data_IF_798565831152
#
_entry.id   IF_798565831152
#
_cell.length_a   1.000
_cell.length_b   1.000
_cell.length_c   1.000
_cell.angle_alpha   90.00
_cell.angle_beta   90.00
_cell.angle_gamma   90.00
#
_symmetry.space_group_name_H-M   'P 1'
#
loop_
_entity.id
_entity.type
_entity.pdbx_description
1 polymer ?
#
# COMPACT_ATOMS: atom_id res chain seq x y z
N UNK A 1 25.53 -11.91 -6.58
CA UNK A 1 24.93 -10.88 -6.76
C UNK A 1 24.29 -10.57 -5.51
N UNK A 2 24.39 -9.22 -5.42
CA UNK A 2 23.64 -8.62 -4.30
C UNK A 2 22.93 -7.54 -5.16
N UNK A 3 21.23 -7.96 -4.83
CA UNK A 3 20.65 -7.03 -5.55
C UNK A 3 19.69 -6.21 -4.54
N UNK A 4 20.07 -4.76 -4.12
CA UNK A 4 19.76 -4.11 -3.28
C UNK A 4 17.70 -3.82 -3.93
N UNK A 5 17.09 -4.23 -2.55
CA UNK A 5 15.34 -4.32 -2.47
C UNK A 5 15.06 -3.39 -1.56
N UNK A 6 14.24 -1.82 -2.00
CA UNK A 6 13.21 -1.33 -0.75
C UNK A 6 12.39 -1.97 -0.33
N UNK A 7 12.57 -1.60 0.97
CA UNK A 7 11.60 -2.41 1.97
C UNK A 7 10.18 -1.68 2.26
N UNK A 8 8.58 -2.14 1.80
CA UNK A 8 8.06 -1.62 1.78
C UNK A 8 7.36 -1.46 3.43
N UNK A 9 6.89 -0.13 3.78
CA UNK A 9 6.46 0.40 4.51
C UNK A 9 5.39 1.50 4.50
N UNK A 10 4.56 1.63 5.84
CA UNK A 10 3.81 2.85 6.39
C UNK A 10 4.16 3.45 7.39
N UNK A 11 5.20 3.68 7.79
CA UNK A 11 5.89 4.01 9.08
C UNK A 11 6.03 5.95 8.98
N UNK A 12 5.33 6.56 7.54
CA UNK A 12 6.20 7.60 7.29
C UNK A 12 5.37 7.90 5.69
N UNK A 13 4.71 8.99 5.02
CA UNK A 13 5.08 9.48 3.52
C UNK A 13 5.57 9.93 3.03
N UNK A 14 6.37 9.24 1.98
CA UNK A 14 7.67 10.09 1.91
C UNK A 14 7.49 11.67 1.02
N UNK A 15 7.90 13.01 1.29
CA UNK A 15 8.38 14.17 0.84
C UNK A 15 8.23 14.01 -1.10
N UNK A 16 7.41 14.28 -1.67
CA UNK A 16 7.29 15.05 -3.00
C UNK A 16 7.53 16.24 -3.46
N UNK A 17 9.00 16.40 -4.22
CA UNK A 17 8.24 18.24 -5.11
C UNK A 17 8.40 17.77 -6.59
N UNK A 18 7.55 18.04 -7.01
CA UNK A 18 7.67 17.94 -9.07
C UNK A 18 7.81 19.49 -9.05
N UNK A 19 9.08 19.94 -9.69
CA UNK A 19 9.91 21.17 -10.08
C UNK A 19 9.87 20.98 -11.34
N UNK A 20 9.11 22.39 -12.45
CA UNK A 20 9.57 22.21 -13.67
C UNK A 20 9.73 23.30 -13.74
N UNK A 21 11.20 23.87 -14.50
CA UNK A 21 12.01 24.80 -15.06
C UNK A 21 11.44 25.48 -16.11
N UNK A 22 11.40 26.63 -16.24
CA UNK A 22 10.72 27.67 -17.03
C UNK A 22 11.79 28.22 -17.50
N UNK A 23 12.40 28.28 -18.94
CA UNK A 23 13.46 28.86 -19.57
C UNK A 23 12.91 30.05 -20.29
N UNK A 24 13.16 31.84 -19.69
CA UNK A 24 12.99 32.60 -21.12
C UNK A 24 13.36 32.86 -22.26
N UNK A 25 12.98 33.32 -22.89
CA UNK A 25 13.51 33.88 -24.17
C UNK A 25 15.64 34.73 -23.85
N UNK A 26 15.69 34.98 -22.72
CA UNK A 26 16.81 35.70 -22.16
C UNK A 26 17.71 34.69 -22.01
N UNK A 27 17.39 33.48 -21.67
CA UNK A 27 18.03 32.36 -20.83
C UNK A 27 18.28 32.34 -19.16
N UNK A 28 17.14 33.11 -18.47
CA UNK A 28 17.35 33.01 -16.83
C UNK A 28 16.36 31.49 -16.76
N UNK A 29 16.03 30.87 -15.78
CA UNK A 29 16.14 29.76 -15.26
C UNK A 29 14.78 30.16 -13.63
N UNK A 30 13.48 29.39 -14.44
CA UNK A 30 12.90 30.04 -13.29
C UNK A 30 12.16 28.52 -12.75
N UNK A 31 12.43 28.56 -11.35
CA UNK A 31 11.61 27.00 -10.70
C UNK A 31 10.12 26.74 -10.52
N UNK A 32 9.67 26.37 -11.01
CA UNK A 32 7.80 26.60 -10.39
C UNK A 32 8.02 25.01 -9.85
N UNK A 33 7.41 25.10 -8.60
CA UNK A 33 6.67 23.93 -7.79
C UNK A 33 5.41 23.91 -8.37
N UNK A 34 5.21 21.92 -8.97
CA UNK A 34 3.71 22.29 -9.73
C UNK A 34 3.31 21.14 -8.91
N UNK A 35 3.98 20.43 -7.79
CA UNK A 35 3.23 19.61 -6.93
C UNK A 35 4.19 19.55 -5.65
N UNK A 36 3.61 19.66 -4.41
CA UNK A 36 4.68 19.41 -3.44
C UNK A 36 3.54 18.79 -1.90
N UNK A 37 4.17 17.30 -1.98
CA UNK A 37 3.93 16.52 -0.92
C UNK A 37 4.76 16.66 0.43
N UNK A 38 4.86 17.31 1.55
CA UNK A 38 5.09 17.43 2.71
C UNK A 38 5.36 15.55 2.97
N UNK A 39 7.04 15.28 3.64
CA UNK A 39 7.09 14.53 4.46
C UNK A 39 6.28 14.19 6.18
N UNK A 40 5.67 12.93 6.00
CA UNK A 40 4.39 13.00 7.23
C UNK A 40 5.04 11.78 7.89
N UNK A 41 5.48 11.75 9.08
CA UNK A 41 5.50 10.48 10.09
C UNK A 41 4.15 10.26 10.57
N UNK A 42 4.30 8.64 10.32
CA UNK A 42 3.24 7.96 11.23
C UNK A 42 3.58 7.66 12.25
N UNK A 43 3.18 8.08 13.31
CA UNK A 43 3.78 7.48 14.80
C UNK A 43 3.07 7.16 15.46
N UNK A 44 1.77 6.45 15.38
CA UNK A 44 0.63 5.46 16.22
C UNK A 44 -0.23 4.21 15.13
N UNK A 45 -0.22 5.61 13.82
CA UNK A 45 -1.08 4.30 12.83
C UNK A 45 -0.41 3.32 11.78
N UNK A 46 1.14 3.44 11.91
CA UNK A 46 1.82 2.17 10.97
C UNK A 46 2.05 1.17 11.94
N UNK A 47 1.37 0.00 10.80
CA UNK A 47 1.80 -1.35 11.58
C UNK A 47 2.31 -2.15 10.34
N UNK A 48 3.11 -1.42 9.66
CA UNK A 48 4.16 -2.22 8.64
C UNK A 48 5.00 -2.88 9.29
N UNK A 49 5.26 -2.63 10.46
CA UNK A 49 6.56 -3.42 11.30
C UNK A 49 6.51 -4.73 11.47
N UNK A 50 5.20 -5.28 11.29
CA UNK A 50 5.06 -7.02 11.27
C UNK A 50 5.48 -7.17 10.18
N UNK A 51 5.67 -6.63 8.94
CA UNK A 51 6.18 -7.17 7.48
C UNK A 51 7.09 -7.30 7.46
N UNK A 52 8.10 -6.40 8.28
CA UNK A 52 9.63 -6.25 8.17
C UNK A 52 9.86 -6.49 9.53
N UNK A 53 10.39 -7.40 10.23
CA UNK A 53 9.95 -7.63 11.90
C UNK A 53 11.78 -7.03 12.15
N UNK A 54 11.96 -6.22 12.74
CA UNK A 54 13.22 -5.88 13.16
C UNK A 54 13.76 -6.36 14.40
N UNK A 55 14.42 -7.12 14.38
CA UNK A 55 14.85 -7.90 15.85
C UNK A 55 15.69 -6.90 16.47
N UNK A 56 15.21 -5.75 16.76
CA UNK A 56 15.32 -4.68 17.83
C UNK A 56 13.73 -4.80 18.32
N UNK A 57 12.83 -4.99 17.76
CA UNK A 57 11.62 -4.83 18.28
C UNK A 57 11.27 -6.44 19.17
N UNK A 58 11.65 -7.48 18.97
CA UNK A 58 11.44 -8.84 19.35
C UNK A 58 12.91 -9.18 20.04
N UNK A 59 13.53 -9.01 19.81
CA UNK A 59 14.85 -9.60 20.64
C UNK A 59 14.89 -9.13 22.00
N UNK A 60 14.68 -8.07 22.91
CA UNK A 60 14.14 -7.45 24.11
C UNK A 60 12.81 -8.60 24.96
N UNK A 61 12.10 -8.88 24.45
CA UNK A 61 11.28 -9.97 24.76
C UNK A 61 11.76 -11.35 24.81
N UNK A 62 12.60 -11.85 23.20
CA UNK A 62 12.74 -12.73 23.35
C UNK A 62 13.83 -13.21 24.20
N UNK A 63 14.36 -12.51 24.81
CA UNK A 63 15.49 -12.51 25.52
C UNK A 63 14.96 -12.69 27.27
N UNK A 64 13.93 -11.90 27.69
CA UNK A 64 13.92 -11.84 28.74
C UNK A 64 12.43 -12.88 29.15
N UNK A 65 12.37 -13.57 28.24
CA UNK A 65 11.71 -14.68 28.11
C UNK A 65 11.91 -15.97 27.60
N UNK A 66 13.31 -16.26 27.56
CA UNK A 66 14.34 -17.32 26.84
C UNK A 66 13.62 -18.22 25.41
N UNK A 67 13.08 -17.00 24.90
CA UNK A 67 12.40 -17.31 23.52
C UNK A 67 13.38 -17.39 22.56
N UNK A 68 13.33 -18.46 21.21
CA UNK A 68 13.62 -18.33 20.49
C UNK A 68 13.09 -17.71 19.39
N UNK A 69 14.05 -16.49 18.43
CA UNK A 69 13.01 -16.07 17.19
C UNK A 69 13.37 -17.00 16.27
N UNK A 70 13.95 -18.79 16.42
CA UNK A 70 14.12 -19.21 15.61
C UNK A 70 12.57 -20.37 15.42
N UNK A 71 11.62 -19.79 14.39
CA UNK A 71 10.26 -21.08 14.58
C UNK A 71 10.23 -22.36 14.26
N UNK A 72 9.81 -23.10 14.34
CA UNK A 72 9.35 -24.60 14.86
C UNK A 72 10.11 -25.19 16.38
N UNK A 73 11.15 -24.43 17.00
CA UNK A 73 11.98 -24.88 18.16
C UNK A 73 10.66 -24.86 19.60
N UNK A 74 10.92 -25.73 20.21
CA UNK A 74 10.12 -25.93 21.40
C UNK A 74 9.99 -24.25 22.70
N UNK A 75 11.07 -23.34 22.20
CA UNK A 75 10.88 -22.62 22.65
C UNK A 75 10.76 -21.05 21.65
N UNK A 76 9.83 -21.56 20.90
CA UNK A 76 9.54 -20.41 19.22
C UNK A 76 8.91 -18.72 20.57
N UNK A 77 9.02 -17.70 19.74
CA UNK A 77 7.99 -16.59 20.09
C UNK A 77 7.07 -17.20 19.69
N UNK A 78 5.91 -16.63 20.13
CA UNK A 78 4.72 -16.99 20.03
C UNK A 78 4.25 -15.56 19.79
N UNK A 79 3.23 -15.99 18.22
CA UNK A 79 2.73 -15.21 17.13
C UNK A 79 1.73 -14.30 17.89
N UNK A 80 1.54 -14.60 18.77
CA UNK A 80 0.74 -13.47 19.25
C UNK A 80 1.75 -12.19 19.80
N UNK A 81 2.69 -12.86 20.32
CA UNK A 81 3.79 -11.63 21.29
C UNK A 81 4.18 -10.69 20.03
N UNK A 82 4.63 -11.51 18.46
CA UNK A 82 4.98 -10.80 17.44
C UNK A 82 4.36 -9.47 16.93
N UNK A 83 3.07 -10.09 17.28
CA UNK A 83 1.59 -8.99 16.62
C UNK A 83 1.43 -8.18 17.83
N UNK A 84 1.65 -8.37 19.40
CA UNK A 84 1.78 -7.14 20.86
C UNK A 84 2.93 -6.40 20.23
N UNK A 85 3.69 -7.06 20.05
CA UNK A 85 4.96 -6.06 19.89
C UNK A 85 4.68 -5.02 18.31
N UNK A 86 3.92 -5.43 17.79
CA UNK A 86 3.81 -4.56 16.44
C UNK A 86 2.57 -4.13 16.78
N UNK A 87 2.26 -3.62 17.83
CA UNK A 87 1.23 -2.68 18.18
C UNK A 87 -0.43 -3.73 17.56
N UNK A 88 -0.33 -4.61 17.29
CA UNK A 88 -1.36 -5.19 16.51
C UNK A 88 -2.02 -6.27 17.16
N UNK A 89 -3.72 -6.28 17.32
CA UNK A 89 -4.43 -7.09 17.83
C UNK A 89 -5.04 -8.38 16.98
N UNK A 90 -4.85 -9.35 16.89
CA UNK A 90 -5.29 -10.65 16.15
C UNK A 90 -6.45 -10.55 15.29
N UNK A 91 -7.19 -10.32 14.25
CA UNK A 91 -8.14 -10.48 13.91
C UNK A 91 -8.91 -11.76 12.54
N UNK A 92 -9.71 -12.17 12.73
CA UNK A 92 -10.42 -12.67 11.46
C UNK A 92 -9.25 -12.64 10.03
N UNK A 93 -8.96 -11.34 9.94
CA UNK A 93 -7.56 -11.64 8.80
C UNK A 93 -6.54 -11.34 8.99
N UNK A 94 -6.18 -11.13 10.05
CA UNK A 94 -4.53 -12.09 10.39
C UNK A 94 -4.35 -13.39 10.64
N UNK A 95 -5.29 -14.29 11.09
CA UNK A 95 -5.61 -15.47 10.85
C UNK A 95 -5.66 -15.59 9.57
N UNK A 96 -6.59 -15.49 8.86
CA UNK A 96 -6.34 -15.68 7.19
C UNK A 96 -5.13 -15.08 6.32
N UNK A 97 -4.57 -14.33 6.77
CA UNK A 97 -3.23 -14.06 6.51
C UNK A 97 -2.25 -15.16 6.83
N UNK A 98 -2.13 -15.39 8.00
CA UNK A 98 -1.37 -16.44 8.08
C UNK A 98 -1.12 -17.79 7.95
N UNK A 99 -2.71 -18.00 6.96
CA UNK A 99 -2.48 -19.44 7.07
C UNK A 99 -2.65 -19.17 5.67
N UNK A 100 -2.89 -18.25 4.82
CA UNK A 100 -2.67 -18.50 3.34
C UNK A 100 -1.54 -18.01 2.77
N UNK A 101 -1.17 -16.65 3.73
CA UNK A 101 0.32 -16.19 3.03
C UNK A 101 2.01 -16.63 4.24
N UNK A 102 1.53 -16.63 5.42
CA UNK A 102 2.71 -16.93 6.52
C UNK A 102 2.74 -16.30 7.60
N UNK A 103 3.03 -16.54 8.76
CA UNK A 103 3.31 -15.83 9.93
C UNK A 103 3.98 -14.66 10.18
N UNK A 104 3.37 -13.58 10.97
CA UNK A 104 3.92 -12.32 11.12
C UNK A 104 5.08 -12.37 11.23
N UNK A 105 5.73 -11.31 11.22
CA UNK A 105 7.17 -11.46 11.62
C UNK A 105 8.34 -12.08 11.14
N UNK A 106 7.77 -12.98 10.15
CA UNK A 106 8.56 -13.90 9.04
C UNK A 106 8.47 -13.61 7.63
N UNK A 107 7.72 -12.93 7.42
CA UNK A 107 7.24 -12.03 6.05
C UNK A 107 7.93 -10.98 5.50
N UNK A 108 8.44 -10.67 4.81
CA UNK A 108 9.53 -9.55 4.20
C UNK A 108 8.52 -8.97 2.92
N UNK A 109 8.04 -7.63 3.63
CA UNK A 109 7.16 -6.59 2.19
C UNK A 109 8.55 -6.05 1.29
N UNK A 110 8.28 -5.74 0.36
CA UNK A 110 9.24 -5.54 -0.54
C UNK A 110 8.36 -4.85 -1.53
N UNK A 111 9.01 -3.45 -2.23
CA UNK A 111 8.58 -2.52 -2.87
C UNK A 111 8.99 -3.18 -4.32
N UNK A 112 7.62 -3.07 -5.22
CA UNK A 112 7.94 -3.89 -6.72
C UNK A 112 7.28 -2.40 -7.58
N UNK A 113 8.56 -2.49 -8.61
CA UNK A 113 8.42 -1.28 -9.30
C UNK A 113 6.91 -1.47 -10.47
N UNK A 114 6.59 -1.00 -11.03
CA UNK A 114 5.47 -1.09 -11.91
C UNK A 114 6.16 -1.57 -13.49
N UNK A 115 5.99 -2.75 -13.85
CA UNK A 115 6.44 -3.15 -14.81
C UNK A 115 6.34 -2.24 -16.31
N UNK A 116 7.13 -2.37 -16.85
CA UNK A 116 7.31 -1.00 -17.89
C UNK A 116 6.02 -1.23 -18.98
N UNK A 117 6.14 -2.89 -19.36
CA UNK A 117 4.58 -3.09 -20.14
C UNK A 117 3.74 -2.45 -19.68
N UNK A 118 2.82 -2.33 -17.97
CA UNK A 118 1.88 -1.60 -17.44
C UNK A 118 2.00 -0.37 -17.62
N UNK A 119 3.23 0.50 -17.95
CA UNK A 119 3.43 1.73 -17.52
C UNK A 119 3.06 2.36 -18.56
N UNK A 120 3.43 1.60 -19.90
CA UNK A 120 3.45 1.97 -21.24
C UNK A 120 1.66 2.14 -22.07
N UNK A 121 1.21 0.48 -21.70
CA UNK A 121 -0.16 0.30 -21.64
C UNK A 121 -0.93 1.43 -20.96
N UNK A 122 -0.68 1.97 -19.72
CA UNK A 122 -1.20 2.75 -18.82
C UNK A 122 -1.55 4.29 -19.66
N UNK A 123 -0.05 4.51 -20.32
CA UNK A 123 0.50 6.24 -21.12
C UNK A 123 -0.28 5.86 -22.22
N UNK A 124 -0.83 4.84 -23.09
CA UNK A 124 -1.00 5.15 -24.57
C UNK A 124 -2.70 5.15 -24.26
N UNK A 125 -3.25 4.08 -23.04
CA UNK A 125 -4.39 4.43 -23.24
C UNK A 125 -4.71 5.71 -22.86
N UNK A 126 -3.95 6.99 -21.63
CA UNK A 126 -4.38 8.01 -21.55
C UNK A 126 -4.16 9.30 -22.44
N UNK A 127 -3.32 8.60 -23.30
CA UNK A 127 -2.29 9.39 -24.29
C UNK A 127 -4.44 9.13 -25.23
N UNK A 128 -4.88 8.47 -25.51
CA UNK A 128 -5.53 8.00 -26.54
C UNK A 128 -6.85 8.68 -26.20
N UNK A 129 -7.20 8.64 -24.63
CA UNK A 129 -8.77 8.84 -24.39
C UNK A 129 -8.23 10.41 -24.16
N UNK A 130 -7.10 11.12 -23.87
CA UNK A 130 -7.16 12.87 -24.02
C UNK A 130 -6.80 13.26 -25.49
N UNK A 131 -6.43 12.68 -26.47
CA UNK A 131 -6.75 12.67 -27.79
C UNK A 131 -7.66 12.62 -28.26
N UNK A 132 -9.00 11.70 -27.95
CA UNK A 132 -10.35 11.81 -28.19
C UNK A 132 -10.85 13.09 -27.42
N UNK A 133 -10.97 13.15 -26.72
CA UNK A 133 -11.48 14.39 -25.52
C UNK A 133 -11.42 15.98 -26.03
N UNK A 134 -9.78 15.80 -26.98
CA UNK A 134 -9.76 17.35 -27.49
C UNK A 134 -9.95 17.35 -29.06
N UNK A 135 -10.32 15.80 -29.84
CA UNK A 135 -10.52 15.88 -31.22
C UNK A 135 -12.11 15.73 -31.52
N UNK A 136 -13.30 15.40 -30.64
CA UNK A 136 -14.18 14.49 -30.29
C UNK A 136 -14.84 15.23 -29.35
N UNK A 137 -15.90 16.64 -30.01
CA UNK A 137 -16.88 17.22 -28.93
C UNK A 137 -17.81 16.00 -28.55
N UNK A 138 -18.40 15.13 -29.16
CA UNK A 138 -19.52 14.13 -28.70
C UNK A 138 -19.02 13.54 -27.16
N UNK A 139 -17.64 12.93 -27.46
CA UNK A 139 -17.31 12.58 -26.38
C UNK A 139 -16.72 12.92 -25.22
N UNK A 140 -16.18 14.17 -25.67
CA UNK A 140 -15.99 15.39 -24.54
C UNK A 140 -17.15 15.53 -23.69
N UNK A 141 -18.60 15.86 -24.72
CA UNK A 141 -19.84 16.06 -23.96
C UNK A 141 -20.16 14.74 -22.54
N UNK A 142 -20.08 13.60 -23.47
CA UNK A 142 -20.48 12.27 -22.74
C UNK A 142 -19.22 11.93 -21.65
N UNK A 143 -18.10 11.84 -21.18
CA UNK A 143 -17.13 12.37 -20.20
C UNK A 143 -17.77 13.60 -19.46
N UNK A 144 -17.58 14.49 -19.59
CA UNK A 144 -18.06 15.69 -19.02
C UNK A 144 -19.82 15.14 -18.15
N UNK A 145 -20.58 14.57 -19.01
CA UNK A 145 -21.78 14.20 -17.97
C UNK A 145 -21.96 13.00 -17.14
N UNK A 146 -20.74 12.13 -17.44
CA UNK A 146 -20.46 10.45 -16.83
C UNK A 146 -20.26 11.12 -14.99
N UNK A 147 -19.92 12.58 -15.14
CA UNK A 147 -19.71 12.67 -13.26
C UNK A 147 -18.17 12.11 -12.65
N UNK A 148 -18.11 12.78 -11.35
CA UNK A 148 -16.92 11.87 -10.94
C UNK A 148 -17.46 10.70 -10.12
N UNK A 149 -18.29 9.67 -10.80
CA UNK A 149 -18.33 8.24 -10.02
C UNK A 149 -16.95 7.49 -10.17
N UNK A 150 -16.46 7.01 -8.88
CA UNK A 150 -15.50 5.99 -8.50
C UNK A 150 -16.37 4.51 -9.20
N UNK A 151 -15.59 4.42 -10.72
CA UNK A 151 -15.94 2.64 -10.60
C UNK A 151 -15.01 2.11 -10.18
N UNK A 152 -15.23 1.43 -9.04
CA UNK A 152 -14.44 0.06 -8.34
C UNK A 152 -14.41 -1.45 -9.39
N UNK A 153 -13.58 -1.38 -10.51
CA UNK A 153 -13.40 -2.76 -10.86
C UNK A 153 -13.85 -3.71 -10.13
N UNK A 154 -14.75 -4.74 -9.80
CA UNK A 154 -14.93 -5.50 -9.33
C UNK A 154 -15.11 -6.56 -10.10
N UNK A 155 -14.77 -7.61 -10.26
CA UNK A 155 -14.41 -9.08 -10.62
C UNK A 155 -15.76 -9.61 -10.74
N UNK A 156 -15.99 -10.25 -12.35
CA UNK A 156 -17.74 -10.62 -11.73
C UNK A 156 -17.76 -11.86 -10.72
N UNK A 157 -16.55 -12.27 -10.65
CA UNK A 157 -16.84 -13.55 -9.81
C UNK A 157 -16.81 -13.19 -8.22
N UNK A 158 -16.84 -12.26 -8.30
CA UNK A 158 -16.96 -11.52 -6.61
C UNK A 158 -18.31 -10.72 -6.77
N UNK A 159 -18.92 -10.79 -7.79
CA UNK A 159 -20.81 -9.97 -7.60
C UNK A 159 -21.66 -11.19 -7.23
N UNK A 160 -22.77 -10.69 -6.74
CA UNK A 160 -23.70 -11.99 -6.61
C UNK A 160 -24.16 -11.81 -4.74
N UNK A 161 -23.26 -11.46 -4.06
CA UNK A 161 -23.54 -11.10 -2.15
C UNK A 161 -23.27 -12.48 -1.31
N UNK A 162 -22.39 -13.36 -2.53
CA UNK A 162 -21.86 -14.65 -1.52
C UNK A 162 -20.81 -14.04 -0.78
N UNK A 163 -19.69 -13.45 -0.96
CA UNK A 163 -18.70 -12.83 0.05
C UNK A 163 -18.95 -11.66 0.91
N UNK A 164 -18.41 -11.82 1.95
CA UNK A 164 -17.98 -10.47 2.43
C UNK A 164 -16.64 -10.24 2.63
N UNK A 165 -16.70 -9.02 2.10
CA UNK A 165 -15.21 -8.24 2.15
C UNK A 165 -14.39 -7.12 2.91
N UNK A 166 -13.58 -7.56 3.23
CA UNK A 166 -12.30 -6.72 3.93
C UNK A 166 -10.81 -6.92 3.58
N UNK A 167 -11.04 -5.19 3.24
CA UNK A 167 -9.90 -4.64 2.46
C UNK A 167 -9.28 -3.78 2.65
N UNK A 168 -8.42 -3.11 2.48
CA UNK A 168 -7.25 -1.90 3.21
C UNK A 168 -6.50 -2.48 2.95
N UNK A 169 -5.85 -1.73 4.48
CA UNK A 169 -4.48 -2.13 5.37
C UNK A 169 -4.75 -3.69 5.71
N UNK A 170 -4.24 -4.67 5.47
CA UNK A 170 -4.38 -6.61 6.28
C UNK A 170 -3.76 -6.72 7.92
N UNK A 171 -2.92 -5.44 7.94
CA UNK A 171 -2.58 -5.05 8.79
C UNK A 171 -3.29 -3.74 10.29
N UNK A 172 -4.39 -4.08 9.54
CA UNK A 172 -5.21 -3.43 10.57
C UNK A 172 -6.12 -3.83 11.33
N UNK A 173 -6.26 -3.83 12.80
CA UNK A 173 -6.96 -4.10 13.68
C UNK A 173 -8.81 -3.64 13.36
N UNK A 174 -9.13 -2.82 12.85
CA UNK A 174 -10.28 -2.02 12.30
C UNK A 174 -10.78 -2.35 10.97
N UNK A 175 -10.09 -3.60 10.21
CA UNK A 175 -11.09 -4.04 9.21
C UNK A 175 -12.42 -4.44 9.18
N UNK A 176 -13.44 -3.45 8.86
CA UNK A 176 -14.82 -3.76 8.95
C UNK A 176 -15.29 -4.53 7.92
N UNK A 177 -15.94 -5.08 8.07
CA UNK A 177 -16.74 -6.56 6.59
C UNK A 177 -17.73 -5.77 5.97
N UNK A 178 -17.60 -5.52 4.48
CA UNK A 178 -18.45 -5.00 3.94
C UNK A 178 -18.95 -6.01 2.97
N UNK A 179 -20.27 -5.56 2.40
CA UNK A 179 -21.28 -6.43 1.54
C UNK A 179 -20.56 -6.25 0.01
N UNK A 180 -19.75 -4.78 -0.38
CA UNK A 180 -19.03 -4.32 -1.14
C UNK A 180 -17.47 -4.77 -1.62
N UNK A 181 -17.11 -4.77 -2.46
CA UNK A 181 -15.75 -4.87 -2.59
C UNK A 181 -14.91 -3.16 -2.18
N UNK A 182 -13.93 -4.10 -0.86
CA UNK A 182 -12.85 -3.03 -0.63
C UNK A 182 -11.62 -2.77 -1.82
N UNK A 183 -10.84 -1.46 -1.56
CA UNK A 183 -9.70 -1.17 -2.01
C UNK A 183 -8.78 -2.61 -2.11
N UNK A 184 -8.31 -3.47 -2.42
CA UNK A 184 -7.41 -4.65 -2.29
C UNK A 184 -6.17 -4.45 -1.54
N UNK A 185 -5.35 -3.02 -1.59
CA UNK A 185 -4.18 -3.08 -0.96
C UNK A 185 -4.64 -1.35 -0.68
N UNK A 186 -4.33 -0.83 0.63
CA UNK A 186 -3.93 0.50 0.74
C UNK A 186 -3.28 0.79 1.48
N UNK A 187 -1.98 1.75 1.34
CA UNK A 187 -0.87 2.18 1.87
C UNK A 187 -1.07 3.17 2.73
N UNK A 188 -2.37 3.26 3.16
CA UNK A 188 -2.64 3.88 4.28
C UNK A 188 -2.75 3.62 5.73
N UNK A 189 -2.68 4.46 6.73
CA UNK A 189 -2.59 4.02 8.17
C UNK A 189 -4.09 3.51 8.08
N UNK A 190 -3.72 2.48 9.31
CA UNK A 190 -5.56 2.13 9.81
C UNK A 190 -5.88 3.22 10.63
N UNK A 191 -6.10 4.84 10.07
CA UNK A 191 -6.78 5.82 10.87
C UNK A 191 -7.64 6.30 10.01
#
# INVERSE_FOLDING_TARGET
MAQWMLRWHNGWSPGVKEIIEVVDAYGFFNKLIVKSLSYMPQATGSKSTVLNSVITTDMPFARLRNYSLVRGTSRQIPDELILFNSVMVPTLVSQLWETNIGPYGAIDAVWVPVPPSLADIVHSFQGDVLSQLTRNATVLAAVQELGYEWALPTPRAWSGGAYEFSGGNPMCDNTHRTSFVQETFGLTTCA
#
